data_IF_743404928210
#
_entry.id   IF_743404928210
#
_cell.length_a   1.000
_cell.length_b   1.000
_cell.length_c   1.000
_cell.angle_alpha   90.00
_cell.angle_beta   90.00
_cell.angle_gamma   90.00
#
_symmetry.space_group_name_H-M   'P 1'
#
loop_
_entity.id
_entity.type
_entity.pdbx_description
1 polymer ?
#
# COMPACT_ATOMS: atom_id res chain seq x y z
N UNK A 1 66.66 -23.81 -10.15
CA UNK A 1 67.09 -23.26 -11.38
C UNK A 1 66.44 -22.89 -11.82
N UNK A 2 66.63 -21.53 -12.79
CA UNK A 2 65.72 -20.61 -13.29
C UNK A 2 65.36 -20.78 -14.92
N UNK A 3 63.89 -20.66 -15.61
CA UNK A 3 64.02 -21.80 -16.98
C UNK A 3 64.80 -21.00 -18.02
N UNK A 4 65.59 -21.77 -18.82
CA UNK A 4 66.53 -20.75 -19.82
C UNK A 4 65.19 -20.15 -20.75
N UNK A 5 65.97 -19.05 -21.20
CA UNK A 5 65.20 -17.84 -22.37
C UNK A 5 64.55 -19.00 -23.40
N UNK A 6 65.07 -20.45 -24.01
CA UNK A 6 64.62 -21.15 -24.93
C UNK A 6 63.56 -21.98 -24.42
N UNK A 7 63.66 -22.11 -23.08
CA UNK A 7 62.31 -22.75 -22.49
C UNK A 7 61.09 -21.95 -22.22
N UNK A 8 61.12 -20.14 -21.87
CA UNK A 8 60.52 -19.87 -21.82
C UNK A 8 59.80 -19.31 -23.04
N UNK A 9 60.34 -19.21 -24.19
CA UNK A 9 60.22 -19.15 -25.50
C UNK A 9 59.28 -20.20 -25.75
N UNK A 10 59.33 -21.37 -25.32
CA UNK A 10 58.85 -22.73 -25.98
C UNK A 10 57.86 -22.71 -25.33
N UNK A 11 57.58 -22.61 -24.02
CA UNK A 11 56.22 -22.37 -22.97
C UNK A 11 55.18 -21.23 -23.68
N UNK A 12 55.57 -20.06 -23.62
CA UNK A 12 55.54 -18.88 -24.45
C UNK A 12 53.94 -19.91 -25.77
N UNK A 13 55.09 -20.60 -26.98
CA UNK A 13 54.16 -20.67 -28.14
C UNK A 13 53.35 -21.91 -27.70
N UNK A 14 53.59 -22.76 -26.88
CA UNK A 14 52.65 -23.44 -26.01
C UNK A 14 51.65 -23.37 -25.64
N UNK A 15 51.55 -22.09 -24.63
CA UNK A 15 50.23 -21.40 -24.57
C UNK A 15 49.54 -20.52 -25.58
N UNK A 16 50.03 -19.93 -26.19
CA UNK A 16 49.51 -19.62 -27.17
C UNK A 16 48.67 -20.21 -28.48
N UNK A 17 49.41 -21.58 -28.36
CA UNK A 17 48.94 -22.97 -29.08
C UNK A 17 47.39 -23.33 -29.00
N UNK A 18 47.70 -23.37 -27.05
CA UNK A 18 46.62 -24.15 -26.21
C UNK A 18 45.18 -22.80 -26.37
N UNK A 19 45.57 -21.36 -26.06
CA UNK A 19 44.50 -20.34 -25.97
C UNK A 19 44.06 -20.47 -27.40
N UNK A 20 45.19 -20.81 -28.40
CA UNK A 20 43.72 -20.72 -29.90
C UNK A 20 43.10 -21.77 -29.88
N UNK A 21 43.31 -22.85 -29.80
CA UNK A 21 42.40 -24.12 -29.94
C UNK A 21 41.59 -24.06 -29.43
N UNK A 22 41.53 -23.27 -27.75
CA UNK A 22 40.19 -22.73 -26.80
C UNK A 22 39.47 -21.90 -27.50
N UNK A 23 39.76 -20.94 -28.07
CA UNK A 23 39.22 -20.04 -29.07
C UNK A 23 38.03 -20.86 -29.81
N UNK A 24 39.26 -21.56 -30.54
CA UNK A 24 38.29 -22.09 -31.73
C UNK A 24 36.90 -22.94 -31.08
N UNK A 25 37.31 -24.08 -30.16
CA UNK A 25 36.50 -24.95 -29.65
C UNK A 25 35.71 -23.90 -28.94
N UNK A 26 35.26 -22.86 -28.23
CA UNK A 26 34.74 -22.19 -28.10
C UNK A 26 33.44 -21.59 -28.76
N UNK A 27 33.80 -21.11 -30.41
CA UNK A 27 33.43 -20.37 -31.04
C UNK A 27 32.74 -21.73 -31.92
N UNK A 28 33.13 -22.38 -31.69
CA UNK A 28 31.96 -23.76 -32.66
C UNK A 28 31.27 -24.01 -31.30
N UNK A 29 31.07 -24.23 -30.02
CA UNK A 29 30.54 -24.35 -29.42
C UNK A 29 29.31 -23.20 -29.28
N UNK A 30 29.64 -21.83 -29.36
CA UNK A 30 28.78 -20.84 -29.21
C UNK A 30 28.17 -21.20 -30.95
N UNK A 31 28.52 -21.17 -31.61
CA UNK A 31 27.72 -21.70 -32.81
C UNK A 31 26.60 -22.30 -32.60
N UNK A 32 26.70 -23.92 -32.35
CA UNK A 32 26.03 -24.90 -32.09
C UNK A 32 25.22 -24.97 -31.29
N UNK A 33 25.29 -24.13 -29.97
CA UNK A 33 24.57 -23.52 -29.10
C UNK A 33 23.53 -22.08 -29.55
N UNK A 34 23.94 -21.13 -30.48
CA UNK A 34 22.77 -20.36 -31.14
C UNK A 34 22.03 -21.18 -32.18
N UNK A 35 22.35 -21.90 -32.56
CA UNK A 35 21.97 -22.47 -33.54
C UNK A 35 21.10 -23.73 -33.00
N UNK A 36 20.87 -24.36 -32.00
CA UNK A 36 19.72 -24.69 -31.60
C UNK A 36 18.66 -24.23 -30.47
N UNK A 37 19.32 -23.06 -30.00
CA UNK A 37 18.52 -21.52 -29.43
C UNK A 37 17.54 -21.33 -30.24
N UNK A 38 18.15 -20.90 -31.62
CA UNK A 38 17.40 -19.88 -32.39
C UNK A 38 15.82 -20.65 -32.63
N UNK A 39 15.22 -21.67 -32.78
CA UNK A 39 13.78 -22.07 -32.65
C UNK A 39 12.90 -21.42 -31.35
N UNK A 40 13.84 -20.96 -30.08
CA UNK A 40 13.02 -20.99 -28.90
C UNK A 40 13.27 -19.32 -28.78
N UNK A 41 12.99 -18.27 -29.57
CA UNK A 41 12.86 -17.10 -29.44
C UNK A 41 11.95 -17.03 -28.22
N UNK A 42 12.49 -15.66 -27.36
CA UNK A 42 11.38 -15.17 -26.45
C UNK A 42 10.69 -14.31 -26.57
N UNK A 43 10.77 -13.42 -27.97
CA UNK A 43 9.28 -12.76 -28.19
C UNK A 43 9.38 -12.98 -29.62
N UNK A 44 8.47 -12.43 -29.96
CA UNK A 44 8.14 -12.74 -30.95
C UNK A 44 8.85 -12.04 -32.08
N UNK A 45 9.26 -10.65 -31.75
CA UNK A 45 10.25 -9.98 -32.45
C UNK A 45 11.27 -10.23 -32.86
N UNK A 46 11.97 -11.56 -31.76
CA UNK A 46 13.75 -11.96 -31.43
C UNK A 46 13.68 -12.72 -32.42
N UNK A 47 12.76 -13.44 -33.76
CA UNK A 47 12.75 -14.29 -34.10
C UNK A 47 13.75 -14.27 -35.37
N UNK A 48 14.63 -15.31 -35.46
CA UNK A 48 16.01 -14.46 -36.58
C UNK A 48 15.01 -14.56 -38.41
N UNK A 49 15.35 -14.14 -39.24
CA UNK A 49 14.67 -14.32 -40.55
C UNK A 49 15.52 -15.66 -41.02
N UNK A 50 13.96 -16.69 -41.44
CA UNK A 50 13.96 -18.01 -42.11
C UNK A 50 13.90 -19.07 -40.75
N UNK A 51 14.06 -18.60 -39.36
CA UNK A 51 13.58 -19.57 -39.02
C UNK A 51 12.30 -19.46 -37.95
N UNK A 52 11.45 -20.85 -37.90
CA UNK A 52 10.50 -20.52 -37.46
C UNK A 52 10.17 -21.18 -35.96
N UNK A 53 9.72 -20.45 -35.52
CA UNK A 53 9.65 -20.57 -33.58
C UNK A 53 8.81 -22.03 -33.71
N UNK A 54 9.53 -22.59 -32.46
CA UNK A 54 9.18 -24.04 -31.95
C UNK A 54 8.07 -23.95 -31.02
N UNK A 55 7.48 -25.10 -30.95
CA UNK A 55 6.03 -25.36 -30.45
C UNK A 55 5.94 -25.00 -29.01
N UNK A 56 7.08 -25.08 -28.10
CA UNK A 56 7.41 -23.98 -26.77
C UNK A 56 7.15 -22.77 -26.30
N UNK A 57 8.10 -22.31 -28.03
CA UNK A 57 8.10 -20.29 -27.55
C UNK A 57 6.10 -20.02 -27.96
N UNK A 58 5.56 -20.48 -29.46
CA UNK A 58 4.53 -20.22 -29.58
C UNK A 58 3.39 -20.76 -28.35
N UNK A 59 3.57 -21.51 -27.73
CA UNK A 59 2.97 -21.98 -26.22
C UNK A 59 2.51 -20.56 -25.11
N UNK A 60 4.04 -20.40 -25.44
CA UNK A 60 4.87 -19.39 -24.53
C UNK A 60 3.67 -18.22 -24.84
N UNK A 61 4.12 -17.64 -26.24
CA UNK A 61 3.40 -16.25 -26.81
C UNK A 61 1.89 -16.30 -26.42
N UNK A 62 1.08 -17.42 -26.79
CA UNK A 62 -0.13 -17.48 -26.71
C UNK A 62 -1.20 -17.62 -25.38
N UNK A 63 0.02 -18.34 -24.06
CA UNK A 63 -0.33 -17.65 -22.28
C UNK A 63 -0.18 -16.72 -22.25
N UNK A 64 0.89 -15.73 -22.85
CA UNK A 64 1.35 -14.63 -22.40
C UNK A 64 -0.21 -13.53 -23.44
N UNK A 65 -0.59 -13.86 -24.26
CA UNK A 65 -1.72 -12.75 -25.03
C UNK A 65 -3.19 -13.46 -24.33
N UNK A 66 -3.12 -14.58 -23.92
CA UNK A 66 -4.65 -14.78 -23.24
C UNK A 66 -4.35 -14.14 -21.51
N UNK A 67 -3.37 -13.90 -21.02
CA UNK A 67 -2.94 -13.43 -19.64
C UNK A 67 -3.29 -11.61 -19.85
N UNK A 68 -2.69 -10.72 -21.03
CA UNK A 68 -3.11 -9.87 -21.19
C UNK A 68 -4.48 -9.58 -21.66
N UNK A 69 -4.86 -10.17 -22.38
CA UNK A 69 -6.70 -10.40 -22.49
C UNK A 69 -7.04 -10.22 -21.51
N UNK A 70 -7.26 -10.94 -20.18
CA UNK A 70 -8.08 -11.52 -19.22
C UNK A 70 -7.12 -10.18 -18.14
N UNK A 71 -6.19 -9.63 -17.93
CA UNK A 71 -5.91 -8.45 -17.50
C UNK A 71 -7.19 -7.20 -18.12
N UNK A 72 -6.89 -7.58 -19.44
CA UNK A 72 -7.55 -5.74 -20.29
C UNK A 72 -9.17 -5.98 -19.88
N UNK A 73 -9.82 -7.28 -19.36
CA UNK A 73 -10.93 -7.74 -19.52
C UNK A 73 -11.26 -7.23 -17.72
N UNK A 74 -10.50 -7.84 -17.09
CA UNK A 74 -10.36 -7.37 -15.76
C UNK A 74 -10.34 -6.20 -14.91
N UNK A 75 -9.91 -5.02 -15.85
CA UNK A 75 -8.83 -3.19 -16.16
C UNK A 75 -10.79 -3.06 -16.57
N UNK A 76 -11.41 -3.94 -17.41
CA UNK A 76 -12.50 -2.76 -18.16
C UNK A 76 -13.73 -2.92 -16.84
N UNK A 77 -13.93 -4.33 -16.44
CA UNK A 77 -14.89 -4.77 -15.38
C UNK A 77 -14.92 -3.81 -14.18
N UNK A 78 -13.79 -3.55 -13.69
CA UNK A 78 -12.96 -2.71 -12.61
C UNK A 78 -13.17 -1.42 -12.60
N UNK A 79 -13.20 -0.94 -14.01
CA UNK A 79 -13.52 0.23 -13.96
C UNK A 79 -14.94 0.44 -14.32
N UNK A 80 -15.82 0.21 -14.73
CA UNK A 80 -17.17 0.01 -14.41
C UNK A 80 -18.30 -0.11 -13.50
N UNK A 81 -17.52 -0.75 -12.11
CA UNK A 81 -17.30 -1.34 -11.19
C UNK A 81 -17.15 0.62 -10.48
N UNK A 82 -15.68 0.62 -10.37
CA UNK A 82 -15.77 2.26 -10.17
C UNK A 82 -17.05 3.50 -10.68
N UNK A 83 -17.31 3.04 -11.63
CA UNK A 83 -17.98 4.38 -12.29
C UNK A 83 -19.59 3.78 -11.49
N UNK A 84 -20.40 2.66 -11.20
CA UNK A 84 -21.19 2.70 -10.38
C UNK A 84 -21.23 2.77 -9.38
N UNK A 85 -20.13 2.27 -8.08
CA UNK A 85 -19.64 3.06 -6.91
C UNK A 85 -19.95 4.54 -6.82
N UNK A 86 -19.38 4.76 -7.97
CA UNK A 86 -19.34 6.79 -7.75
C UNK A 86 -21.11 7.19 -7.87
N UNK A 87 -21.47 6.61 -8.74
CA UNK A 87 -22.70 7.08 -9.31
C UNK A 87 -23.91 6.39 -8.29
N UNK A 88 -23.54 5.49 -7.10
CA UNK A 88 -24.31 5.02 -5.64
C UNK A 88 -23.98 6.23 -5.18
N UNK A 89 -22.78 6.44 -4.65
CA UNK A 89 -22.96 7.68 -3.55
C UNK A 89 -23.24 8.97 -3.74
N UNK A 90 -23.28 9.59 -4.95
CA UNK A 90 -23.95 10.55 -5.15
C UNK A 90 -25.36 10.43 -5.24
N UNK A 91 -26.08 9.53 -5.38
CA UNK A 91 -27.43 8.87 -4.83
C UNK A 91 -27.93 9.27 -3.50
N UNK A 92 -26.76 8.65 -2.59
CA UNK A 92 -26.69 8.48 -1.19
C UNK A 92 -26.60 9.77 -0.70
N UNK A 93 -25.82 11.00 -1.29
CA UNK A 93 -25.68 12.02 -1.37
C UNK A 93 -26.88 12.69 -1.16
N UNK A 94 -27.51 12.30 -2.75
CA UNK A 94 -29.33 13.68 -2.37
C UNK A 94 -30.00 12.50 -1.52
N UNK A 95 -29.79 11.18 -0.96
CA UNK A 95 -30.72 11.19 -0.18
C UNK A 95 -30.55 11.47 1.38
N UNK A 96 -29.48 11.70 1.90
CA UNK A 96 -28.93 12.57 2.99
C UNK A 96 -29.27 13.92 3.16
N UNK A 97 -29.42 14.15 1.97
CA UNK A 97 -29.69 15.76 1.67
C UNK A 97 -31.36 16.43 1.70
N UNK A 98 -32.20 14.96 1.04
CA UNK A 98 -33.42 14.65 1.05
C UNK A 98 -33.84 14.86 2.72
N UNK A 99 -33.42 14.17 3.08
CA UNK A 99 -33.27 13.66 4.49
C UNK A 99 -32.97 14.53 5.68
N UNK A 100 -32.49 15.62 4.66
CA UNK A 100 -31.58 16.84 6.05
C UNK A 100 -30.56 16.52 6.72
N UNK A 101 -30.10 15.39 6.77
CA UNK A 101 -29.69 14.48 8.40
C UNK A 101 -28.84 15.11 8.56
N UNK A 102 -27.60 16.02 8.01
CA UNK A 102 -26.68 16.94 8.22
C UNK A 102 -27.25 18.20 9.14
N UNK A 103 -28.00 18.71 8.48
CA UNK A 103 -28.46 19.98 9.22
C UNK A 103 -29.29 19.32 10.38
N UNK A 104 -29.75 18.47 10.62
CA UNK A 104 -30.72 18.12 11.79
C UNK A 104 -29.59 17.06 13.27
N UNK A 105 -28.32 17.09 12.23
CA UNK A 105 -27.13 16.62 13.32
C UNK A 105 -26.97 17.44 14.04
N UNK A 106 -26.57 18.93 12.90
CA UNK A 106 -26.60 19.91 13.48
C UNK A 106 -27.58 20.92 14.61
N UNK A 107 -28.63 21.23 14.29
CA UNK A 107 -29.58 21.55 15.34
C UNK A 107 -29.73 20.31 16.22
N UNK A 108 -29.59 19.20 16.70
CA UNK A 108 -29.27 18.15 17.68
C UNK A 108 -28.31 18.28 18.49
N UNK A 109 -27.41 18.75 18.05
CA UNK A 109 -26.29 19.32 19.21
C UNK A 109 -26.57 20.59 19.89
N UNK A 110 -26.87 21.60 18.70
CA UNK A 110 -26.77 23.02 19.50
C UNK A 110 -27.83 22.95 20.52
N UNK A 111 -28.86 21.78 20.57
CA UNK A 111 -29.92 21.72 21.70
C UNK A 111 -29.40 21.11 22.21
N UNK A 112 -28.75 20.16 22.31
CA UNK A 112 -27.57 19.67 23.71
C UNK A 112 -26.71 20.31 24.22
N UNK A 113 -26.01 20.93 23.45
CA UNK A 113 -25.28 22.24 24.20
C UNK A 113 -25.97 23.04 25.60
N UNK A 114 -27.24 23.65 24.41
CA UNK A 114 -27.88 24.66 25.60
C UNK A 114 -28.48 23.91 26.69
N UNK A 115 -28.82 22.73 26.65
CA UNK A 115 -29.28 21.67 27.48
C UNK A 115 -28.53 21.84 28.56
N UNK A 116 -27.22 21.86 28.40
CA UNK A 116 -25.96 21.27 29.00
C UNK A 116 -25.92 22.78 29.86
N UNK A 117 -25.62 23.89 29.29
CA UNK A 117 -25.60 25.08 29.30
C UNK A 117 -26.44 25.66 30.88
N UNK A 118 -27.52 25.63 30.27
CA UNK A 118 -29.30 25.70 31.30
C UNK A 118 -28.71 24.78 31.92
N UNK A 119 -28.35 23.37 32.39
CA UNK A 119 -28.48 22.63 33.66
C UNK A 119 -26.93 22.90 34.50
N UNK A 120 -26.04 23.67 33.93
CA UNK A 120 -25.20 24.07 34.78
C UNK A 120 -25.24 25.45 35.77
N UNK A 121 -25.84 26.40 34.84
CA UNK A 121 -26.46 26.94 35.02
C UNK A 121 -27.54 27.33 36.32
N UNK A 122 -28.35 25.90 36.16
CA UNK A 122 -29.19 25.99 37.08
C UNK A 122 -28.56 25.71 38.65
N UNK A 123 -27.47 24.33 38.61
CA UNK A 123 -26.37 23.86 39.19
C UNK A 123 -25.98 25.14 40.15
N UNK A 124 -25.36 25.69 39.55
CA UNK A 124 -24.53 27.18 40.03
C UNK A 124 -25.61 28.10 40.62
N UNK A 125 -26.95 27.87 40.34
CA UNK A 125 -28.23 29.13 41.15
C UNK A 125 -28.33 28.24 41.83
N UNK A 126 -28.76 26.94 42.27
CA UNK A 126 -28.84 26.14 43.67
C UNK A 126 -27.73 26.30 44.54
N UNK A 127 -26.40 26.14 43.69
CA UNK A 127 -24.98 26.17 45.16
C UNK A 127 -24.57 27.42 45.42
N UNK A 128 -25.04 28.37 45.01
CA UNK A 128 -25.19 29.82 44.95
C UNK A 128 -26.40 30.22 46.52
N UNK A 129 -27.45 29.65 46.18
CA UNK A 129 -28.62 29.51 47.64
C UNK A 129 -28.00 28.65 48.39
N UNK A 130 -27.39 27.97 48.09
CA UNK A 130 -26.46 27.00 49.40
C UNK A 130 -25.09 26.97 49.83
N UNK A 131 -24.84 28.47 49.69
CA UNK A 131 -23.15 28.52 49.43
C UNK A 131 -22.33 28.32 50.77
N UNK A 132 -23.14 27.70 51.97
CA UNK A 132 -22.38 27.11 53.28
C UNK A 132 -22.20 25.75 53.07
N UNK A 133 -22.87 24.71 52.35
CA UNK A 133 -22.74 23.36 52.29
C UNK A 133 -22.51 23.33 50.30
N UNK A 134 -22.57 24.41 49.93
CA UNK A 134 -22.23 23.53 48.21
C UNK A 134 -20.91 23.01 48.01
N UNK A 135 -20.38 22.29 47.51
CA UNK A 135 -18.96 21.92 47.39
C UNK A 135 -18.52 21.45 48.48
N UNK A 136 -18.81 21.01 49.50
CA UNK A 136 -18.34 20.60 50.90
C UNK A 136 -18.72 18.97 51.22
N UNK A 137 -17.66 18.42 50.73
CA UNK A 137 -18.08 16.95 50.76
C UNK A 137 -18.04 16.22 52.59
N UNK A 138 -17.94 17.29 53.34
CA UNK A 138 -17.97 16.16 54.81
C UNK A 138 -18.44 17.24 55.90
N UNK A 139 -19.33 17.08 56.97
CA UNK A 139 -19.58 17.54 58.07
C UNK A 139 -18.48 18.69 58.44
N UNK A 140 -17.38 17.67 58.59
CA UNK A 140 -16.34 19.07 59.23
C UNK A 140 -15.71 19.80 58.24
N UNK A 141 -16.05 19.56 57.14
CA UNK A 141 -15.48 20.50 56.26
C UNK A 141 -16.52 21.76 55.70
N UNK A 142 -17.74 21.61 56.51
CA UNK A 142 -18.54 22.68 56.50
C UNK A 142 -18.55 23.33 57.74
N UNK A 143 -18.47 22.61 59.00
CA UNK A 143 -17.87 23.39 60.38
C UNK A 143 -17.19 23.75 60.17
N UNK A 144 -15.35 23.77 59.63
CA UNK A 144 -14.58 24.48 59.15
C UNK A 144 -14.99 26.06 58.27
N UNK A 145 -15.82 25.63 57.19
CA UNK A 145 -16.36 26.58 56.23
C UNK A 145 -17.29 27.49 57.04
N UNK A 146 -18.42 27.42 57.79
CA UNK A 146 -19.11 27.91 58.62
C UNK A 146 -18.46 28.68 59.68
N UNK A 147 -18.16 28.06 60.29
CA UNK A 147 -17.32 28.43 61.54
C UNK A 147 -18.10 27.94 62.52
N UNK A 148 -19.13 26.67 62.70
CA UNK A 148 -19.70 26.36 63.64
C UNK A 148 -19.08 25.74 65.02
N UNK A 149 -17.51 25.66 64.88
CA UNK A 149 -16.89 25.49 66.31
C UNK A 149 -16.20 26.28 67.05
N UNK A 150 -16.82 27.30 67.18
CA UNK A 150 -15.80 28.27 68.02
C UNK A 150 -16.83 28.45 69.54
N UNK A 151 -17.65 28.67 69.88
CA UNK A 151 -18.63 28.68 70.81
C UNK A 151 -19.75 28.09 71.12
N UNK A 152 -19.81 26.78 71.86
CA UNK A 152 -20.86 26.64 72.66
C UNK A 152 -20.60 25.25 73.32
N UNK A 153 -19.90 24.78 74.32
CA UNK A 153 -19.85 23.93 75.36
C UNK A 153 -18.82 23.97 76.38
#
# INVERSE_FOLDING_TARGET
MALTAEQKAANKQKQQARDRAYRERYREWQAARDKALAPLPRRKDDVAPGVAPGPESLAAWDANTKLDEAVAAAEQEEAAIREQIARLQESLKGVRERHNTTALAAVRRNAYDALNAARTAAEKAVDAQFADVAHVYSAVEWSAKTGFDADTA
#
